data_IF_587588131049
#
_entry.id   IF_587588131049
#
_cell.length_a   1.000
_cell.length_b   1.000
_cell.length_c   1.000
_cell.angle_alpha   90.00
_cell.angle_beta   90.00
_cell.angle_gamma   90.00
#
_symmetry.space_group_name_H-M   'P 1'
#
loop_
_entity.id
_entity.type
_entity.pdbx_description
1 polymer ?
#
# COMPACT_ATOMS: atom_id res chain seq x y z
N UNK A 1 -21.83 12.78 3.25
CA UNK A 1 -21.67 11.76 3.95
C UNK A 1 -20.86 12.70 4.83
N UNK A 2 -20.79 12.57 6.15
CA UNK A 2 -19.89 13.84 7.23
C UNK A 2 -19.33 13.10 8.39
N UNK A 3 -18.31 13.33 8.80
CA UNK A 3 -17.24 13.09 9.82
C UNK A 3 -17.34 14.57 10.80
N UNK A 4 -17.45 14.17 12.42
CA UNK A 4 -17.29 15.01 12.97
C UNK A 4 -15.95 15.38 13.28
N UNK A 5 -15.34 16.54 13.84
CA UNK A 5 -13.60 16.44 14.11
C UNK A 5 -14.33 15.94 15.60
N UNK A 6 -13.17 15.97 16.44
CA UNK A 6 -13.59 15.86 17.85
C UNK A 6 -12.75 16.78 18.53
N UNK A 7 -13.35 16.96 20.01
CA UNK A 7 -12.19 17.94 20.71
C UNK A 7 -11.20 17.48 20.54
N UNK A 8 -9.98 16.43 20.23
CA UNK A 8 -8.61 16.19 20.58
C UNK A 8 -8.30 16.36 18.48
N UNK A 9 -8.89 16.81 17.47
CA UNK A 9 -8.75 16.81 16.45
C UNK A 9 -8.80 15.68 15.57
N UNK A 10 -9.40 14.68 15.77
CA UNK A 10 -9.38 13.46 14.90
C UNK A 10 -10.88 12.93 14.66
N UNK A 11 -10.21 12.90 13.02
CA UNK A 11 -11.55 12.45 12.13
C UNK A 11 -11.82 10.84 12.17
N UNK A 12 -13.22 10.50 12.41
CA UNK A 12 -13.40 9.12 12.43
C UNK A 12 -13.57 8.56 10.89
N UNK A 13 -12.83 7.71 10.26
CA UNK A 13 -13.47 7.36 8.97
C UNK A 13 -14.73 5.89 8.85
N UNK A 14 -15.58 6.35 7.92
CA UNK A 14 -16.45 5.84 8.24
C UNK A 14 -16.21 4.58 7.55
N UNK A 15 -17.16 3.52 8.07
CA UNK A 15 -16.39 2.04 7.86
C UNK A 15 -16.95 2.05 6.09
N UNK A 16 -17.69 2.94 5.45
CA UNK A 16 -17.74 2.61 3.80
C UNK A 16 -16.20 3.19 3.10
N UNK A 17 -16.09 3.89 3.85
CA UNK A 17 -14.56 4.69 2.70
C UNK A 17 -13.40 3.57 3.46
N UNK A 18 -13.36 2.88 5.12
CA UNK A 18 -12.58 2.29 5.37
C UNK A 18 -12.27 0.84 3.68
N UNK A 19 -13.64 0.27 4.10
CA UNK A 19 -13.56 -0.47 3.09
C UNK A 19 -13.45 -0.38 1.53
N UNK A 20 -13.58 0.57 1.25
CA UNK A 20 -13.28 1.08 -0.19
C UNK A 20 -12.12 1.16 -0.69
N UNK A 21 -11.18 1.92 0.31
CA UNK A 21 -10.07 2.39 0.30
C UNK A 21 -9.04 1.23 1.29
N UNK A 22 -9.50 -0.01 1.83
CA UNK A 22 -9.33 -1.38 2.20
C UNK A 22 -7.99 -0.70 3.67
N UNK A 23 -8.76 0.13 4.08
CA UNK A 23 -7.66 1.21 5.52
C UNK A 23 -7.93 -0.07 6.68
N UNK A 24 -6.76 -0.30 7.25
CA UNK A 24 -6.26 -1.33 8.15
C UNK A 24 -5.89 -0.02 9.38
N UNK A 25 -6.70 -0.81 10.95
CA UNK A 25 -5.55 -0.17 11.89
C UNK A 25 -4.57 0.01 11.85
N UNK A 26 -3.34 0.58 12.10
CA UNK A 26 -2.23 0.73 12.11
C UNK A 26 -1.17 1.20 10.95
N UNK A 27 -2.13 1.46 10.06
CA UNK A 27 -1.99 2.18 8.42
C UNK A 27 -1.86 3.62 8.77
N UNK A 28 -0.28 4.32 7.71
CA UNK A 28 -0.56 5.55 8.05
C UNK A 28 -1.10 6.11 6.79
N UNK A 29 -1.55 7.66 7.34
CA UNK A 29 -2.46 8.15 6.40
C UNK A 29 -1.38 9.55 5.78
N UNK A 30 -0.61 9.82 4.60
CA UNK A 30 -0.26 10.86 3.95
C UNK A 30 -1.02 12.13 3.80
N UNK A 31 -1.11 13.02 4.32
CA UNK A 31 -1.86 14.57 4.06
C UNK A 31 -0.82 15.05 2.67
N UNK A 32 -1.79 15.72 1.86
CA UNK A 32 -0.83 16.69 0.69
C UNK A 32 -1.63 18.17 1.39
N UNK A 33 -0.19 18.70 1.83
CA UNK A 33 -0.61 19.93 1.79
C UNK A 33 -0.64 20.85 0.89
N UNK A 34 -0.30 20.65 -0.02
CA UNK A 34 -0.36 21.25 -1.47
C UNK A 34 -1.92 21.40 -1.89
N UNK A 35 -2.72 20.46 -1.53
CA UNK A 35 -3.84 20.00 -2.14
C UNK A 35 -4.82 21.10 -1.36
N UNK A 36 -6.04 21.56 -2.39
CA UNK A 36 -6.84 22.44 -1.92
C UNK A 36 -8.19 21.89 -0.61
N UNK A 37 -8.09 20.85 -0.97
CA UNK A 37 -8.51 19.98 0.26
C UNK A 37 -7.67 19.11 1.00
N UNK A 38 -8.51 18.68 2.23
CA UNK A 38 -8.17 17.91 2.63
C UNK A 38 -7.49 16.21 2.59
N UNK A 39 -6.50 15.99 1.49
CA UNK A 39 -6.24 14.66 0.80
C UNK A 39 -5.24 13.82 1.90
N UNK A 40 -6.17 12.59 2.27
CA UNK A 40 -5.00 11.64 2.45
C UNK A 40 -5.03 10.71 1.60
N UNK A 41 -3.63 9.69 1.90
CA UNK A 41 -3.62 8.71 1.12
C UNK A 41 -3.12 7.79 1.83
N UNK A 42 -3.43 6.42 1.54
CA UNK A 42 -2.56 5.12 2.51
C UNK A 42 -1.22 4.92 1.65
N UNK A 43 -0.15 5.25 2.75
CA UNK A 43 0.97 4.76 2.67
C UNK A 43 1.05 3.20 2.84
N UNK A 44 1.33 2.36 1.53
CA UNK A 44 2.06 1.14 1.26
C UNK A 44 3.46 1.62 2.12
N UNK A 45 3.88 1.01 3.20
CA UNK A 45 5.19 0.78 3.08
C UNK A 45 6.10 -0.18 2.61
N UNK A 46 6.37 -0.13 1.13
CA UNK A 46 7.26 -1.40 0.45
C UNK A 46 8.48 -1.18 1.32
N UNK A 47 8.92 -1.86 1.70
CA UNK A 47 10.27 -2.35 2.31
C UNK A 47 11.22 -2.91 1.02
N UNK A 48 11.50 -1.98 -0.02
CA UNK A 48 12.46 -2.25 -1.36
C UNK A 48 13.74 -3.31 -0.12
N UNK A 49 14.07 -3.15 0.36
CA UNK A 49 15.22 -3.71 1.57
C UNK A 49 14.93 -5.51 1.74
N UNK A 50 13.63 -5.26 2.24
CA UNK A 50 13.21 -6.90 2.87
C UNK A 50 12.52 -7.60 1.04
N UNK A 51 12.30 -6.86 0.22
CA UNK A 51 12.36 -7.19 -1.53
C UNK A 51 13.51 -8.04 -1.68
N UNK A 52 14.53 -6.99 -1.54
CA UNK A 52 15.67 -7.61 -2.04
C UNK A 52 16.50 -8.45 -1.78
N UNK A 53 16.04 -8.72 -0.52
CA UNK A 53 16.29 -9.70 0.78
C UNK A 53 16.02 -10.91 -0.27
N UNK A 54 14.37 -10.99 -0.16
CA UNK A 54 13.77 -12.20 -0.71
C UNK A 54 14.08 -11.97 -2.10
N UNK A 55 14.50 -11.39 -3.17
CA UNK A 55 14.89 -11.98 -4.74
C UNK A 55 16.76 -12.31 -4.58
N UNK A 56 17.21 -12.39 -3.60
CA UNK A 56 18.69 -12.35 -3.43
C UNK A 56 18.54 -14.34 -2.73
N UNK A 57 17.69 -14.39 -1.86
CA UNK A 57 17.09 -16.14 -1.63
C UNK A 57 16.80 -16.44 -3.34
N UNK A 58 15.33 -15.84 -3.75
CA UNK A 58 15.25 -16.24 -4.92
C UNK A 58 16.16 -16.61 -6.20
N UNK A 59 17.37 -16.45 -6.44
CA UNK A 59 18.01 -16.38 -7.28
C UNK A 59 18.82 -17.60 -7.13
N UNK A 60 18.79 -18.05 -5.80
CA UNK A 60 19.17 -19.62 -5.29
C UNK A 60 18.20 -20.59 -5.37
N UNK A 61 16.80 -20.14 -5.11
CA UNK A 61 15.70 -21.52 -5.17
C UNK A 61 15.54 -21.37 -6.94
N UNK A 62 15.94 -20.52 -7.90
CA UNK A 62 15.04 -20.45 -9.60
C UNK A 62 16.37 -19.83 -10.03
N UNK A 63 17.46 -20.52 -10.19
CA UNK A 63 18.71 -19.83 -11.15
C UNK A 63 17.85 -19.40 -12.78
N UNK A 64 17.07 -20.41 -13.29
CA UNK A 64 16.72 -20.41 -14.31
C UNK A 64 15.63 -19.22 -14.70
N UNK A 65 15.37 -18.43 -13.63
CA UNK A 65 14.32 -17.39 -13.80
C UNK A 65 14.45 -16.03 -14.32
N UNK A 66 14.47 -15.67 -14.71
CA UNK A 66 14.67 -13.89 -14.74
C UNK A 66 14.10 -13.59 -13.09
N UNK A 67 14.48 -12.39 -12.76
CA UNK A 67 14.09 -11.76 -11.56
C UNK A 67 12.28 -10.89 -11.47
N UNK A 68 12.53 -10.71 -12.92
CA UNK A 68 11.16 -9.94 -13.45
C UNK A 68 10.14 -11.18 -13.69
N UNK A 69 10.49 -12.63 -13.55
CA UNK A 69 9.49 -13.77 -13.79
C UNK A 69 9.15 -14.10 -12.55
N UNK A 70 10.48 -14.18 -11.45
CA UNK A 70 10.16 -14.35 -10.24
C UNK A 70 8.67 -13.48 -9.44
N UNK A 71 9.31 -11.92 -9.27
CA UNK A 71 8.41 -10.92 -9.29
C UNK A 71 6.74 -11.15 -9.75
N UNK A 72 6.92 -11.04 -11.10
CA UNK A 72 4.89 -11.90 -11.77
C UNK A 72 4.67 -12.79 -10.72
N UNK A 73 5.91 -13.97 -10.54
CA UNK A 73 4.94 -15.39 -9.79
C UNK A 73 4.64 -14.79 -8.10
N UNK A 74 5.50 -14.16 -8.19
CA UNK A 74 5.01 -14.34 -6.41
C UNK A 74 4.21 -12.98 -6.13
N UNK A 75 4.12 -11.74 -7.07
CA UNK A 75 3.43 -10.80 -7.06
C UNK A 75 1.78 -10.79 -7.09
N UNK A 76 1.47 -12.21 -7.85
CA UNK A 76 0.19 -12.25 -8.41
C UNK A 76 -1.08 -11.22 -8.56
N UNK A 77 -0.18 -9.81 -9.13
CA UNK A 77 -0.29 -8.96 -10.06
C UNK A 77 -0.16 -8.90 -11.01
N UNK A 78 -0.73 -8.83 -12.33
CA UNK A 78 -0.20 -8.47 -13.81
C UNK A 78 -1.08 -7.46 -13.81
N UNK A 79 -0.71 -5.84 -14.18
CA UNK A 79 -1.20 -5.04 -14.32
C UNK A 79 -1.15 -4.72 -16.16
N UNK A 80 -0.63 -5.64 -16.46
CA UNK A 80 -0.96 -5.50 -18.28
C UNK A 80 -2.53 -6.57 -18.80
N UNK A 81 -3.44 -7.01 -17.44
CA UNK A 81 -4.55 -7.32 -18.09
C UNK A 81 -5.75 -6.98 -17.65
N UNK A 82 -5.67 -5.65 -18.04
CA UNK A 82 -6.93 -4.39 -18.08
C UNK A 82 -6.76 -3.76 -19.33
#
# INVERSE_FOLDING_TARGET
>A
MQATLSSKYQITIPAQLRRKFRLKPGMKLVFDEQAPDLRAQPQYDFDVEAMRGVLGAAKAFMPDKSAEAVLTMVRGYDRRKQ
#
